data_IF_150922408323
#
_entry.id   IF_150922408323
#
_cell.length_a   1.000
_cell.length_b   1.000
_cell.length_c   1.000
_cell.angle_alpha   90.00
_cell.angle_beta   90.00
_cell.angle_gamma   90.00
#
_symmetry.space_group_name_H-M   'P 1'
#
loop_
_entity.id
_entity.type
_entity.pdbx_description
1 polymer ?
#
# COMPACT_ATOMS: atom_id res chain seq x y z
N UNK A 1 28.66 0.88 7.60
CA UNK A 1 28.27 -0.68 6.54
C UNK A 1 26.47 -0.21 6.51
N UNK A 2 26.25 -0.48 4.96
CA UNK A 2 24.78 -0.51 4.01
C UNK A 2 24.71 -2.02 4.77
N UNK A 3 23.45 -1.85 5.25
CA UNK A 3 22.40 -3.26 5.92
C UNK A 3 21.81 -3.25 4.14
N UNK A 4 22.29 -3.92 3.50
CA UNK A 4 21.49 -4.34 2.23
C UNK A 4 19.77 -4.95 2.75
N UNK A 5 18.83 -4.17 2.44
CA UNK A 5 17.75 -4.24 2.24
C UNK A 5 16.91 -5.65 1.47
N UNK A 6 17.08 -5.08 0.21
CA UNK A 6 17.21 -6.21 -0.82
C UNK A 6 18.32 -6.94 -1.37
N UNK A 7 17.78 -8.26 -1.65
CA UNK A 7 18.65 -9.76 -1.88
C UNK A 7 19.33 -9.41 -3.21
N UNK A 8 20.12 -9.07 -4.01
CA UNK A 8 20.88 -8.82 -5.68
C UNK A 8 20.16 -10.03 -6.18
N UNK A 9 20.04 -11.20 -5.59
CA UNK A 9 19.87 -12.73 -6.27
C UNK A 9 18.48 -12.72 -6.89
N UNK A 10 17.36 -11.86 -6.03
CA UNK A 10 15.86 -12.26 -6.26
C UNK A 10 15.65 -11.36 -7.52
N UNK A 11 16.34 -10.17 -7.29
CA UNK A 11 16.14 -9.11 -8.72
C UNK A 11 16.82 -10.16 -9.75
N UNK A 12 18.14 -10.35 -9.68
CA UNK A 12 18.48 -11.05 -10.80
C UNK A 12 17.38 -12.26 -11.71
N UNK A 13 16.79 -12.91 -10.75
CA UNK A 13 16.22 -14.30 -10.70
C UNK A 13 15.08 -13.85 -11.68
N UNK A 14 14.49 -12.67 -10.76
CA UNK A 14 12.90 -12.21 -11.64
C UNK A 14 13.08 -11.44 -12.97
N UNK A 15 14.44 -10.96 -12.87
CA UNK A 15 14.91 -10.05 -14.31
C UNK A 15 14.87 -11.34 -15.76
N UNK A 16 16.01 -12.48 -15.25
CA UNK A 16 16.04 -13.36 -16.29
C UNK A 16 14.95 -13.96 -16.68
N UNK A 17 13.79 -14.40 -15.85
CA UNK A 17 12.45 -14.81 -16.03
C UNK A 17 11.38 -14.06 -16.85
N UNK A 18 11.42 -12.76 -16.70
CA UNK A 18 10.67 -11.69 -17.85
C UNK A 18 11.77 -11.69 -18.94
N UNK A 19 13.10 -11.68 -18.69
CA UNK A 19 13.47 -11.18 -20.22
C UNK A 19 14.48 -12.44 -20.90
N UNK A 20 14.63 -13.69 -20.51
CA UNK A 20 15.40 -14.50 -20.82
C UNK A 20 16.67 -14.47 -21.76
N UNK A 21 17.01 -12.92 -21.07
CA UNK A 21 18.35 -12.60 -21.34
C UNK A 21 19.92 -12.60 -20.49
N UNK A 22 20.57 -12.55 -21.06
CA UNK A 22 21.83 -12.65 -19.83
C UNK A 22 21.77 -10.96 -19.41
N UNK A 23 21.97 -10.64 -18.10
CA UNK A 23 21.89 -9.32 -17.29
C UNK A 23 22.96 -8.96 -16.82
N UNK A 24 24.01 -8.22 -17.02
CA UNK A 24 25.37 -7.43 -16.05
C UNK A 24 24.92 -7.55 -14.97
N UNK A 25 25.84 -7.77 -14.06
CA UNK A 25 26.12 -7.63 -12.40
C UNK A 25 25.75 -6.03 -12.47
N UNK A 26 26.22 -5.12 -12.82
CA UNK A 26 26.01 -3.77 -12.84
C UNK A 26 24.47 -3.59 -12.51
N UNK A 27 24.20 -3.57 -13.85
CA UNK A 27 22.14 -3.69 -13.76
C UNK A 27 21.05 -3.99 -12.83
N UNK A 28 21.87 -5.12 -11.93
CA UNK A 28 21.40 -5.19 -11.05
C UNK A 28 21.35 -4.62 -10.08
N UNK A 29 22.83 -4.23 -9.67
CA UNK A 29 23.30 -3.40 -8.52
C UNK A 29 21.65 -1.47 -8.88
N UNK A 30 22.10 -1.55 -10.16
CA UNK A 30 21.74 -0.38 -10.28
C UNK A 30 19.78 -0.21 -9.35
N UNK A 31 19.66 -1.60 -9.87
CA UNK A 31 18.00 -1.45 -9.99
C UNK A 31 17.80 -2.17 -8.42
N UNK A 32 18.56 -2.73 -7.54
CA UNK A 32 18.67 -2.61 -6.19
C UNK A 32 18.90 -1.36 -5.26
N UNK A 33 19.49 -0.59 -5.79
CA UNK A 33 19.85 0.64 -5.12
C UNK A 33 18.79 1.50 -5.33
N UNK A 34 17.94 1.31 -6.43
CA UNK A 34 16.72 1.81 -6.86
C UNK A 34 15.72 1.87 -5.67
N UNK A 35 15.84 0.02 -5.53
CA UNK A 35 14.54 -0.29 -4.56
C UNK A 35 14.98 0.13 -3.48
N UNK A 36 15.81 0.42 -2.90
CA UNK A 36 16.41 1.11 -1.60
C UNK A 36 15.51 1.98 -1.34
N UNK A 37 16.54 2.53 -2.16
CA UNK A 37 15.73 4.46 -2.08
C UNK A 37 14.35 4.23 -2.18
N UNK A 38 13.60 3.66 -2.99
CA UNK A 38 12.20 3.53 -2.82
C UNK A 38 11.42 3.33 -1.52
N UNK A 39 12.21 2.36 -1.15
CA UNK A 39 11.52 1.89 0.25
C UNK A 39 12.05 2.43 1.14
N UNK A 40 13.29 3.29 1.58
CA UNK A 40 13.63 4.40 2.51
C UNK A 40 12.84 5.76 2.15
N UNK A 41 12.36 6.31 1.31
CA UNK A 41 11.21 7.12 0.91
C UNK A 41 9.62 6.70 1.64
N UNK A 42 9.51 5.68 0.58
CA UNK A 42 8.08 5.42 1.18
C UNK A 42 8.10 5.27 3.00
N UNK A 43 9.19 4.64 3.43
CA UNK A 43 9.33 4.61 4.90
C UNK A 43 8.83 6.10 5.75
N UNK A 44 10.07 7.17 5.17
CA UNK A 44 9.83 8.16 5.95
C UNK A 44 8.15 8.47 5.63
N UNK A 45 7.57 8.67 4.55
CA UNK A 45 6.30 9.23 3.93
C UNK A 45 5.45 8.83 4.77
N UNK A 46 5.64 7.34 5.48
CA UNK A 46 4.94 6.43 6.06
C UNK A 46 4.73 7.27 7.81
N UNK A 47 5.67 7.42 8.38
CA UNK A 47 6.14 8.05 9.49
C UNK A 47 5.36 9.35 9.22
N UNK A 48 5.35 10.57 8.53
CA UNK A 48 4.30 11.70 8.44
C UNK A 48 3.40 11.32 8.48
N UNK A 49 2.82 10.51 7.75
CA UNK A 49 1.45 10.05 7.51
C UNK A 49 0.74 9.42 8.92
N UNK A 50 1.76 8.72 9.28
CA UNK A 50 1.34 8.25 10.90
C UNK A 50 1.63 9.40 12.04
N UNK A 51 2.25 10.41 12.08
CA UNK A 51 2.11 11.47 12.99
C UNK A 51 0.78 12.10 12.58
N UNK A 52 1.23 12.77 11.15
CA UNK A 52 -0.56 13.27 11.15
C UNK A 52 -1.73 12.93 11.57
N UNK A 53 -1.99 11.56 10.93
CA UNK A 53 -2.87 10.68 11.89
C UNK A 53 -3.31 10.46 13.22
N UNK A 54 -2.23 10.86 14.13
CA UNK A 54 -2.07 10.50 15.47
C UNK A 54 -2.27 12.35 15.99
N UNK A 55 -1.60 13.11 15.45
CA UNK A 55 -2.30 14.49 15.42
C UNK A 55 -3.47 14.93 15.37
N UNK A 56 -4.09 14.67 14.56
CA UNK A 56 -5.72 14.90 14.08
C UNK A 56 -6.38 13.97 15.55
N UNK A 57 -6.05 12.99 15.86
CA UNK A 57 -7.06 12.32 16.69
C UNK A 57 -6.85 12.31 17.77
N UNK A 58 -5.32 13.46 18.44
CA UNK A 58 -4.96 13.93 19.37
C UNK A 58 -6.01 15.28 19.61
N UNK A 59 -6.03 15.69 18.52
CA UNK A 59 -7.22 17.09 18.37
C UNK A 59 -8.48 17.01 18.60
N UNK A 60 -9.12 15.22 18.40
CA UNK A 60 -10.03 15.31 18.57
C UNK A 60 -10.55 14.03 19.80
N UNK A 61 -9.44 14.15 21.06
CA UNK A 61 -9.63 13.33 22.30
C UNK A 61 -9.89 12.01 22.16
N UNK A 62 -9.02 11.70 21.10
CA UNK A 62 -9.02 10.47 20.86
C UNK A 62 -7.50 9.75 21.04
N UNK A 63 -7.64 7.93 20.99
CA UNK A 63 -6.68 7.38 21.36
C UNK A 63 -5.49 7.84 20.20
N UNK A 64 -4.12 7.77 20.43
CA UNK A 64 -2.86 7.90 19.92
C UNK A 64 -2.85 6.63 19.12
N UNK A 65 -2.34 6.25 18.22
CA UNK A 65 -1.80 5.23 18.10
C UNK A 65 -0.30 5.14 17.41
N UNK A 66 0.22 3.48 18.58
CA UNK A 66 1.53 3.24 18.71
C UNK A 66 2.54 3.50 17.83
N UNK A 67 1.50 1.75 16.50
CA UNK A 67 2.35 1.23 15.58
C UNK A 67 1.53 1.65 14.54
N UNK A 68 2.46 2.01 13.41
CA UNK A 68 2.28 2.30 11.76
C UNK A 68 1.71 1.15 11.43
N UNK A 69 0.78 1.20 10.94
CA UNK A 69 -0.23 0.10 10.40
C UNK A 69 -0.23 0.07 8.93
N UNK A 70 -0.57 -0.97 8.31
CA UNK A 70 -0.36 -1.00 6.77
C UNK A 70 -0.89 -0.12 6.12
N UNK A 71 -2.05 0.65 6.41
CA UNK A 71 -2.93 1.89 6.04
C UNK A 71 -1.79 3.12 6.32
N UNK A 72 -1.50 3.54 7.24
CA UNK A 72 0.16 4.54 6.99
C UNK A 72 0.72 4.42 5.56
N UNK A 73 1.32 2.95 5.39
CA UNK A 73 1.82 2.53 4.34
C UNK A 73 1.81 2.72 3.34
N UNK A 74 0.17 2.60 3.00
CA UNK A 74 -0.54 2.39 1.60
C UNK A 74 -1.37 4.39 1.68
N UNK A 75 -1.57 5.32 2.39
CA UNK A 75 -1.28 6.13 2.64
C UNK A 75 -0.32 7.02 1.58
N UNK A 76 1.14 6.29 2.13
CA UNK A 76 2.04 7.63 1.77
C UNK A 76 2.42 6.99 0.49
N UNK A 77 2.40 5.42 0.40
CA UNK A 77 2.36 4.89 -1.63
C UNK A 77 1.35 5.87 -2.38
N UNK A 78 0.44 6.21 -1.82
CA UNK A 78 -0.94 7.04 -2.74
C UNK A 78 -0.26 8.39 -2.83
N UNK A 79 0.17 8.82 -1.81
CA UNK A 79 0.95 10.35 -1.89
C UNK A 79 1.79 10.83 -2.68
N UNK A 80 3.31 9.50 -2.31
CA UNK A 80 3.95 9.67 -3.78
C UNK A 80 4.06 9.33 -4.65
N UNK A 81 3.17 8.58 -5.34
CA UNK A 81 2.94 7.93 -6.37
C UNK A 81 1.22 7.92 -7.06
N UNK A 82 0.69 9.44 -6.68
CA UNK A 82 -0.68 9.94 -7.36
C UNK A 82 -1.10 9.31 -8.67
N UNK A 83 -0.18 9.53 -9.44
CA UNK A 83 -0.66 8.70 -10.94
C UNK A 83 -0.73 7.20 -11.25
N UNK A 84 0.14 6.81 -10.17
CA UNK A 84 -0.03 5.07 -10.70
C UNK A 84 -1.01 4.06 -10.35
N UNK A 85 -1.31 3.34 -10.83
CA UNK A 85 -2.91 1.88 -11.09
C UNK A 85 -1.57 0.77 -10.21
N UNK A 86 -1.35 1.06 -8.78
CA UNK A 86 -0.22 0.19 -8.22
C UNK A 86 -1.67 -1.45 -7.70
N UNK A 87 -0.79 -2.20 -8.58
CA UNK A 87 -1.42 -3.41 -8.74
C UNK A 87 -0.36 -4.46 -7.32
N UNK A 88 -1.13 -3.78 -6.46
CA UNK A 88 -0.73 -4.62 -5.29
C UNK A 88 -1.00 -6.94 -5.44
N UNK A 89 0.28 -6.54 -5.22
CA UNK A 89 -0.21 -8.11 -5.29
C UNK A 89 -1.09 -8.70 -4.13
N UNK A 90 -1.74 -9.54 -4.45
CA UNK A 90 -2.23 -10.17 -3.66
C UNK A 90 -1.82 -11.01 -2.27
N UNK A 91 -2.21 -10.23 -0.93
CA UNK A 91 -1.38 -10.22 0.09
C UNK A 91 -1.05 -12.09 0.26
N UNK A 92 0.39 -11.67 0.11
CA UNK A 92 1.03 -13.09 0.67
C UNK A 92 1.05 -12.63 2.49
N UNK A 93 0.26 -12.80 3.69
CA UNK A 93 0.55 -13.35 5.05
C UNK A 93 -0.14 -11.70 5.21
N UNK A 94 -1.47 -12.28 5.76
CA UNK A 94 -1.94 -11.05 7.25
C UNK A 94 -3.87 -11.51 6.95
N UNK A 95 -3.50 -11.67 8.48
CA UNK A 95 -5.12 -12.24 8.70
C UNK A 95 -5.89 -11.21 8.39
N UNK A 96 -6.80 -11.78 7.43
CA UNK A 96 -8.22 -11.23 6.84
C UNK A 96 -9.28 -11.71 8.10
N UNK A 97 -9.01 -10.99 9.63
CA UNK A 97 -9.87 -10.67 10.17
C UNK A 97 -11.41 -9.98 9.68
N UNK A 98 -12.43 -10.87 9.28
CA UNK A 98 -13.61 -10.13 8.40
C UNK A 98 -14.02 -8.62 9.20
N UNK A 99 -14.39 -7.99 8.00
CA UNK A 99 -14.98 -6.57 8.26
C UNK A 99 -15.53 -6.28 7.07
N UNK A 100 -16.12 -6.52 6.26
CA UNK A 100 -16.62 -6.68 5.00
C UNK A 100 -18.44 -7.28 4.94
N UNK A 101 -19.09 -6.58 5.64
CA UNK A 101 -20.10 -7.06 5.74
C UNK A 101 -21.34 -6.14 6.60
N UNK A 102 -21.74 -5.35 5.94
CA UNK A 102 -23.31 -4.17 5.76
C UNK A 102 -22.68 -2.74 6.36
N UNK A 103 -22.88 -1.57 5.14
CA UNK A 103 -24.71 -1.33 5.03
C UNK A 103 -24.26 -1.13 3.56
N UNK A 104 -25.09 -2.06 2.56
CA UNK A 104 -25.47 -1.05 1.60
C UNK A 104 -26.35 -1.94 1.05
N UNK A 105 -27.73 -1.57 1.43
CA UNK A 105 -28.95 -1.53 0.72
C UNK A 105 -30.35 -1.29 1.56
N UNK A 106 -30.67 0.25 0.76
CA UNK A 106 -31.78 0.80 1.00
C UNK A 106 -31.78 1.74 -0.22
N UNK A 107 -32.78 1.13 -1.04
CA UNK A 107 -33.25 1.84 -2.34
C UNK A 107 -34.54 1.93 -2.33
N UNK A 108 -35.23 2.96 -1.24
CA UNK A 108 -37.07 3.10 -1.06
C UNK A 108 -37.22 4.70 -1.75
N UNK A 109 -36.77 4.68 -2.64
CA UNK A 109 -37.93 6.25 -2.97
C UNK A 109 -37.81 6.03 -4.93
N UNK A 110 -38.69 5.58 -5.46
CA UNK A 110 -39.45 5.73 -6.40
C UNK A 110 -40.81 5.58 -6.69
N UNK A 111 -41.45 6.28 -6.47
CA UNK A 111 -43.11 6.52 -7.46
C UNK A 111 -44.11 5.39 -8.15
N UNK A 112 -44.63 5.32 -7.11
CA UNK A 112 -46.48 5.84 -7.55
C UNK A 112 -47.40 4.91 -8.46
N UNK A 113 -48.51 4.53 -8.25
CA UNK A 113 -49.75 3.92 -9.17
C UNK A 113 -49.66 2.47 -9.58
N UNK A 114 -50.75 1.73 -9.21
CA UNK A 114 -52.07 1.96 -9.98
C UNK A 114 -52.61 0.86 -9.33
N UNK A 115 -53.51 1.14 -8.86
CA UNK A 115 -54.88 0.24 -7.65
C UNK A 115 -55.13 -0.99 -8.41
N UNK A 116 -56.29 -1.52 -7.31
CA UNK A 116 -57.30 -2.51 -8.20
C UNK A 116 -57.71 -2.62 -6.05
N UNK A 117 -59.18 -2.97 -5.93
CA UNK A 117 -60.51 -2.96 -6.30
C UNK A 117 -61.48 -3.72 -5.23
#
# INVERSE_FOLDING_TARGET
MSHKIVAPYSIWKRMRELTGKKIEKRAIFEIVNFIEEQIDKIILQSLEEFESLNEMRRIQGFYQRTIMDAECVKRAIKNIYPNNYYILPKRAGGDEGEEDRKENKHPQFLREMIGYG
#
